data_IF_407729425718
#
_entry.id   IF_407729425718
#
_cell.length_a   1.000
_cell.length_b   1.000
_cell.length_c   1.000
_cell.angle_alpha   90.00
_cell.angle_beta   90.00
_cell.angle_gamma   90.00
#
_symmetry.space_group_name_H-M   'P 1'
#
loop_
_entity.id
_entity.type
_entity.pdbx_description
1 polymer ?
#
# COMPACT_ATOMS: atom_id res chain seq x y z
N UNK A 1 -23.72 6.84 21.29
CA UNK A 1 -23.93 6.20 19.18
C UNK A 1 -23.50 5.16 19.45
N UNK A 2 -24.39 3.97 18.69
CA UNK A 2 -23.79 2.65 18.39
C UNK A 2 -23.17 2.26 17.73
N UNK A 3 -22.58 1.39 18.12
CA UNK A 3 -21.44 0.93 17.47
C UNK A 3 -22.14 -0.54 16.37
N UNK A 4 -20.92 -0.65 15.59
CA UNK A 4 -21.15 -1.95 14.31
C UNK A 4 -20.69 -2.76 15.05
N UNK A 5 -20.86 -3.90 14.62
CA UNK A 5 -20.20 -5.03 14.94
C UNK A 5 -19.35 -5.59 13.87
N UNK A 6 -18.56 -5.74 13.27
CA UNK A 6 -17.81 -5.47 11.90
C UNK A 6 -16.43 -6.03 12.59
N UNK A 7 -16.05 -7.11 11.66
CA UNK A 7 -15.37 -7.85 11.84
C UNK A 7 -13.55 -7.61 11.07
N UNK A 8 -14.37 -7.22 9.46
CA UNK A 8 -13.42 -7.29 8.53
C UNK A 8 -14.47 -6.33 7.80
N UNK A 9 -13.42 -4.95 7.12
CA UNK A 9 -13.44 -4.33 6.07
C UNK A 9 -12.78 -4.13 5.20
N UNK A 10 -13.34 -4.07 3.97
CA UNK A 10 -12.30 -4.07 2.40
C UNK A 10 -12.88 -3.01 1.60
N UNK A 11 -11.87 -2.05 1.88
CA UNK A 11 -12.24 -0.43 1.02
C UNK A 11 -11.12 -0.89 -0.33
N UNK A 12 -12.04 -0.93 -1.43
CA UNK A 12 -11.24 -0.82 -2.68
C UNK A 12 -10.92 -0.03 -4.06
N UNK A 13 -11.73 1.07 -3.39
CA UNK A 13 -11.41 2.40 -3.76
C UNK A 13 -11.79 3.31 -2.79
N UNK A 14 -11.20 4.25 -1.80
CA UNK A 14 -10.96 4.97 -0.95
C UNK A 14 -10.71 6.56 -2.21
N UNK A 15 -12.08 7.35 -1.73
CA UNK A 15 -11.83 8.79 -2.36
C UNK A 15 -11.63 9.86 -1.15
N UNK A 16 -12.14 9.59 -0.26
CA UNK A 16 -12.53 10.72 0.89
C UNK A 16 -10.83 10.86 1.85
N UNK A 17 -10.99 11.89 2.78
CA UNK A 17 -9.71 12.10 3.41
C UNK A 17 -9.86 11.05 4.42
N UNK A 18 -8.57 10.90 5.13
CA UNK A 18 -8.57 10.61 6.48
C UNK A 18 -8.96 10.83 7.59
N UNK A 19 -9.82 12.10 7.74
CA UNK A 19 -10.78 12.07 8.57
C UNK A 19 -11.90 11.90 8.54
N UNK A 20 -12.62 11.31 7.44
CA UNK A 20 -13.36 10.56 7.24
C UNK A 20 -13.46 9.24 7.30
N UNK A 21 -12.55 8.32 6.75
CA UNK A 21 -12.29 7.04 7.88
C UNK A 21 -12.37 6.95 9.00
N UNK A 22 -11.60 8.03 10.10
CA UNK A 22 -11.31 8.22 11.53
C UNK A 22 -12.65 8.35 12.22
N UNK A 23 -13.80 9.22 11.33
CA UNK A 23 -14.90 8.97 12.04
C UNK A 23 -16.01 7.53 12.14
N UNK A 24 -15.78 6.86 10.52
CA UNK A 24 -15.91 5.69 10.37
C UNK A 24 -15.33 4.73 11.51
N UNK A 25 -14.62 5.04 12.18
CA UNK A 25 -13.59 4.59 12.66
C UNK A 25 -14.27 3.91 13.84
N UNK A 26 -14.63 5.64 14.34
CA UNK A 26 -15.75 5.83 15.88
C UNK A 26 -16.81 4.34 15.95
N UNK A 27 -17.37 4.23 14.88
CA UNK A 27 -18.32 3.00 14.96
C UNK A 27 -18.33 1.66 14.91
N UNK A 28 -17.07 1.07 14.60
CA UNK A 28 -16.45 -0.08 14.45
C UNK A 28 -15.20 -0.85 15.25
N UNK A 29 -15.14 -0.11 16.60
CA UNK A 29 -14.13 -0.85 17.54
C UNK A 29 -13.34 -1.91 17.81
N UNK A 30 -14.56 -3.06 17.09
CA UNK A 30 -14.08 -4.24 17.69
C UNK A 30 -13.66 -4.70 15.85
N UNK A 31 -13.60 -4.13 14.69
CA UNK A 31 -12.66 -4.56 13.46
C UNK A 31 -11.36 -5.35 14.12
N UNK A 32 -11.04 -6.36 13.58
CA UNK A 32 -9.99 -7.44 13.69
C UNK A 32 -9.23 -7.14 12.07
N UNK A 33 -9.88 -6.88 10.88
CA UNK A 33 -8.87 -7.10 9.81
C UNK A 33 -9.35 -5.57 9.06
N UNK A 34 -8.89 -5.36 8.53
CA UNK A 34 -8.63 -3.88 7.71
C UNK A 34 -8.23 -3.99 6.17
N UNK A 35 -8.41 -3.91 5.20
CA UNK A 35 -8.08 -3.95 3.45
C UNK A 35 -8.24 -3.01 2.77
N UNK A 36 -7.20 -1.65 3.00
CA UNK A 36 -7.48 -0.47 2.42
C UNK A 36 -6.69 -0.68 1.38
N UNK A 37 -7.21 -0.12 0.24
CA UNK A 37 -6.39 0.69 -0.85
C UNK A 37 -7.37 1.91 -1.39
N UNK A 38 -6.03 2.68 -0.81
CA UNK A 38 -6.14 4.52 -1.18
C UNK A 38 -5.66 4.94 -2.36
N UNK A 39 -6.27 5.59 -2.76
CA UNK A 39 -5.39 6.94 -4.32
C UNK A 39 -5.69 8.25 -4.17
N UNK A 40 -4.47 8.56 -4.80
CA UNK A 40 -4.66 10.20 -4.76
C UNK A 40 -4.69 10.96 -3.32
N UNK A 41 -4.71 10.42 -2.31
CA UNK A 41 -4.53 11.50 -1.15
C UNK A 41 -3.32 11.53 0.09
N UNK A 42 -2.37 12.55 -0.14
CA UNK A 42 -1.24 12.42 0.44
C UNK A 42 -1.38 12.12 1.75
N UNK A 43 -2.73 12.20 2.73
CA UNK A 43 -2.76 12.19 3.34
C UNK A 43 -3.18 11.07 3.72
N UNK A 44 -3.46 10.00 3.70
CA UNK A 44 -3.66 8.43 3.78
C UNK A 44 -1.97 8.40 3.99
N UNK A 45 -1.20 8.67 3.52
CA UNK A 45 0.83 8.45 3.56
C UNK A 45 1.01 9.09 4.76
N UNK A 46 0.22 9.27 6.26
CA UNK A 46 0.84 9.48 7.60
C UNK A 46 0.65 8.06 8.49
N UNK A 47 2.14 7.81 8.57
CA UNK A 47 1.89 6.38 9.19
C UNK A 47 1.91 6.58 10.99
N UNK A 48 2.01 7.71 11.47
CA UNK A 48 1.72 8.36 12.81
C UNK A 48 0.21 8.65 13.18
N UNK A 49 -0.17 9.05 11.85
CA UNK A 49 -1.86 8.83 12.04
C UNK A 49 -2.55 7.76 12.07
N UNK A 50 -2.16 6.97 11.31
CA UNK A 50 -2.31 5.35 11.27
C UNK A 50 -2.37 5.02 12.51
N UNK A 51 -1.07 4.90 13.10
CA UNK A 51 -0.47 4.43 14.72
C UNK A 51 -1.88 4.70 15.72
N UNK A 52 -1.79 6.26 15.42
CA UNK A 52 -2.78 6.65 16.09
C UNK A 52 -4.13 6.38 15.94
N UNK A 53 -4.59 6.01 15.11
CA UNK A 53 -6.24 5.74 15.22
C UNK A 53 -6.51 3.91 15.03
N UNK A 54 -5.02 3.14 15.22
CA UNK A 54 -4.91 1.83 15.48
C UNK A 54 -5.55 1.84 16.96
N UNK A 55 -3.85 2.47 17.55
CA UNK A 55 -4.44 2.34 19.08
C UNK A 55 -5.39 2.93 19.92
N UNK A 56 -5.82 4.39 19.59
CA UNK A 56 -7.22 4.92 19.88
C UNK A 56 -8.43 4.07 20.20
N UNK A 57 -9.14 3.80 18.48
CA UNK A 57 -10.23 3.52 17.97
C UNK A 57 -10.40 2.00 17.08
N UNK A 58 -9.38 1.19 17.07
CA UNK A 58 -8.98 0.13 16.51
C UNK A 58 -8.15 -0.95 16.93
N UNK A 59 -8.36 -0.80 18.44
CA UNK A 59 -7.36 -1.76 19.00
C UNK A 59 -7.31 -2.82 18.95
N UNK A 60 -8.54 -3.67 18.46
CA UNK A 60 -8.78 -5.44 18.35
C UNK A 60 -7.92 -5.56 16.18
N UNK A 61 -7.74 -4.07 15.89
CA UNK A 61 -7.03 -4.65 14.70
C UNK A 61 -5.56 -6.06 14.60
N UNK A 62 -5.61 -6.72 14.40
CA UNK A 62 -4.49 -7.52 14.41
C UNK A 62 -3.75 -7.54 12.69
N UNK A 63 -5.03 -7.69 11.69
CA UNK A 63 -4.54 -7.50 10.37
C UNK A 63 -4.70 -6.10 9.42
N UNK A 64 -3.82 -5.59 9.33
CA UNK A 64 -3.89 -4.36 8.09
C UNK A 64 -3.01 -4.24 7.31
N UNK A 65 -4.09 -4.30 5.91
CA UNK A 65 -3.27 -4.39 4.63
C UNK A 65 -3.61 -3.35 3.62
N UNK A 66 -2.86 -2.34 3.28
CA UNK A 66 -2.93 -1.16 2.36
C UNK A 66 -2.27 -1.33 1.32
N UNK A 67 -2.78 -0.34 0.52
CA UNK A 67 -1.76 0.16 -0.78
C UNK A 67 -2.08 1.62 -0.91
N UNK A 68 -1.86 2.41 -0.99
CA UNK A 68 -1.24 3.71 -1.21
C UNK A 68 -0.47 4.11 -2.26
N UNK A 69 -1.49 4.90 -3.17
CA UNK A 69 -0.86 5.27 -4.73
C UNK A 69 -0.75 6.40 -4.59
N UNK A 70 0.15 7.32 -4.88
CA UNK A 70 0.16 8.90 -4.73
C UNK A 70 0.51 8.91 -6.06
N UNK A 71 0.04 9.82 -6.57
CA UNK A 71 0.76 10.95 -7.87
C UNK A 71 1.64 11.84 -7.69
N UNK A 72 2.68 11.62 -8.00
CA UNK A 72 4.00 12.78 -7.73
C UNK A 72 3.79 14.36 -8.16
N UNK A 73 3.87 14.87 -7.25
CA UNK A 73 3.90 16.63 -7.75
C UNK A 73 5.55 16.88 -7.71
N UNK A 74 6.23 17.76 -8.67
CA UNK A 74 7.79 17.94 -8.68
C UNK A 74 8.08 18.24 -7.22
N UNK A 75 7.93 19.28 -6.47
CA UNK A 75 8.34 19.68 -5.48
C UNK A 75 7.61 18.46 -4.40
N UNK A 76 7.37 17.31 -4.16
CA UNK A 76 7.29 16.50 -3.36
C UNK A 76 8.44 15.82 -2.65
N UNK A 77 9.58 16.47 -2.12
CA UNK A 77 11.11 16.02 -1.86
C UNK A 77 10.91 14.99 -0.27
N UNK A 78 9.51 14.51 0.17
CA UNK A 78 9.67 14.20 1.53
C UNK A 78 8.66 12.88 1.63
N UNK A 79 8.58 12.01 0.44
CA UNK A 79 7.39 11.11 0.16
C UNK A 79 8.38 9.94 0.82
N UNK A 80 9.79 9.80 0.77
CA UNK A 80 10.40 8.98 1.45
C UNK A 80 10.46 9.05 3.25
N UNK A 81 10.74 9.80 3.68
CA UNK A 81 10.39 10.37 4.90
C UNK A 81 9.30 10.11 5.27
N UNK A 82 7.89 10.16 4.98
CA UNK A 82 7.00 9.64 5.14
C UNK A 82 6.66 8.30 5.14
N UNK A 83 7.24 7.25 3.95
CA UNK A 83 7.27 6.22 3.93
C UNK A 83 8.23 5.82 5.21
N UNK A 84 9.27 6.06 5.29
CA UNK A 84 10.51 5.49 6.43
C UNK A 84 9.19 5.26 7.85
N UNK A 85 8.42 5.92 8.53
CA UNK A 85 8.01 6.08 9.09
C UNK A 85 7.28 4.60 9.40
N UNK A 86 7.11 3.75 8.20
CA UNK A 86 6.18 2.68 8.14
C UNK A 86 6.62 1.66 9.06
N UNK A 87 8.19 2.26 9.23
CA UNK A 87 9.40 0.96 9.48
C UNK A 87 9.91 1.27 11.07
N UNK A 88 8.73 1.56 12.02
CA UNK A 88 8.98 1.80 13.33
C UNK A 88 8.73 0.45 13.85
N UNK A 89 9.01 0.47 14.98
CA UNK A 89 8.75 -0.68 15.96
C UNK A 89 7.38 -1.01 16.24
N UNK A 90 6.64 -0.03 16.15
CA UNK A 90 4.97 -0.44 15.86
C UNK A 90 4.88 -1.07 14.72
N UNK A 91 5.19 -0.92 13.35
CA UNK A 91 4.80 -1.77 12.15
C UNK A 91 5.38 -2.98 12.23
N UNK A 92 7.13 -2.90 12.61
CA UNK A 92 7.71 -3.63 11.95
C UNK A 92 7.37 -5.27 13.80
N UNK A 93 8.26 -5.01 14.84
CA UNK A 93 7.64 -5.78 15.88
C UNK A 93 6.77 -6.18 16.79
N UNK A 94 6.13 -4.72 16.78
CA UNK A 94 4.36 -5.14 17.63
C UNK A 94 3.38 -5.66 16.44
N UNK A 95 3.09 -5.29 15.47
CA UNK A 95 2.39 -5.67 14.56
C UNK A 95 2.76 -6.54 13.55
N UNK A 96 4.27 -6.96 12.97
CA UNK A 96 4.70 -7.56 11.92
C UNK A 96 3.70 -7.41 10.55
N UNK A 97 3.65 -5.70 10.26
CA UNK A 97 2.86 -5.04 9.18
C UNK A 97 4.17 -4.73 7.66
N UNK A 98 4.66 -5.45 7.96
CA UNK A 98 5.81 -4.98 6.76
C UNK A 98 5.72 -4.01 5.47
N UNK A 99 6.24 -3.45 5.10
CA UNK A 99 5.93 -2.56 4.10
C UNK A 99 7.02 -2.69 3.32
N UNK A 100 6.52 -2.28 1.56
CA UNK A 100 7.37 -1.63 0.79
C UNK A 100 7.08 -0.57 0.21
N UNK A 101 7.87 0.07 -0.95
CA UNK A 101 7.54 0.90 -1.76
C UNK A 101 8.48 1.33 -2.36
N UNK A 102 7.79 2.00 -3.51
CA UNK A 102 8.55 2.35 -4.92
C UNK A 102 8.00 3.74 -5.24
N UNK A 103 8.97 4.35 -6.08
CA UNK A 103 9.05 5.63 -6.65
C UNK A 103 9.51 5.92 -7.97
N UNK A 104 8.42 6.47 -8.78
CA UNK A 104 8.51 6.60 -10.17
C UNK A 104 8.87 8.24 -9.86
N UNK A 105 8.84 8.74 -11.60
CA UNK A 105 8.99 10.15 -11.69
C UNK A 105 7.87 10.70 -11.64
N UNK A 106 6.71 10.28 -11.93
CA UNK A 106 5.11 10.56 -11.41
C UNK A 106 4.07 10.00 -10.67
N UNK A 107 4.92 8.61 -9.65
CA UNK A 107 3.88 8.20 -8.45
C UNK A 107 5.25 7.85 -7.39
N UNK A 108 4.08 7.51 -6.57
CA UNK A 108 4.30 7.04 -4.89
C UNK A 108 3.48 5.45 -4.42
N UNK A 109 4.76 4.48 -4.56
CA UNK A 109 3.00 3.85 -4.17
C UNK A 109 3.99 2.66 -2.85
N UNK A 110 3.32 2.99 -1.84
CA UNK A 110 3.65 2.09 -0.57
C UNK A 110 2.56 1.09 -0.72
N UNK A 111 2.93 -0.16 0.27
CA UNK A 111 2.34 -1.67 0.68
C UNK A 111 2.54 -2.06 1.58
N UNK A 112 1.82 -3.09 2.09
CA UNK A 112 1.92 -3.91 3.29
C UNK A 112 2.39 -5.38 2.32
N UNK A 113 3.31 -6.20 2.90
CA UNK A 113 3.82 -7.32 2.45
C UNK A 113 2.78 -8.07 3.14
N UNK A 114 2.58 -9.06 2.14
CA UNK A 114 2.22 -9.86 0.76
C UNK A 114 1.32 -8.62 0.35
N UNK A 115 1.90 -8.17 -0.86
CA UNK A 115 1.30 -7.68 -2.06
C UNK A 115 -0.52 -7.66 -1.90
N UNK A 116 -1.72 -7.03 -1.23
CA UNK A 116 -2.65 -7.68 -1.22
C UNK A 116 -3.85 -7.74 -2.22
N UNK A 117 -3.43 -7.44 -3.75
CA UNK A 117 -4.43 -7.45 -5.11
C UNK A 117 -3.54 -8.77 -5.91
N UNK A 118 -4.32 -9.53 -6.78
CA UNK A 118 -4.08 -10.57 -7.86
C UNK A 118 -3.17 -10.19 -9.00
N UNK A 119 -3.57 -8.26 -9.77
CA UNK A 119 -2.73 -7.73 -10.58
C UNK A 119 -1.74 -6.94 -9.69
N UNK A 120 -0.57 -6.77 -10.63
CA UNK A 120 0.06 -5.99 -10.24
C UNK A 120 0.93 -5.29 -11.78
N UNK A 121 0.84 -4.18 -12.12
CA UNK A 121 1.26 -3.58 -12.80
C UNK A 121 2.85 -2.54 -12.45
N UNK A 122 3.97 -3.05 -13.38
CA UNK A 122 5.25 -3.10 -12.84
C UNK A 122 5.46 -1.47 -14.27
N UNK A 123 5.56 -0.79 -12.77
CA UNK A 123 6.28 1.18 -13.30
C UNK A 123 7.28 0.89 -13.42
N UNK A 124 7.74 2.36 -14.45
CA UNK A 124 9.58 2.01 -14.28
C UNK A 124 9.82 2.93 -12.70
N UNK A 125 10.36 2.04 -11.77
CA UNK A 125 10.93 2.81 -10.71
C UNK A 125 12.19 3.38 -10.52
N UNK A 126 12.32 4.69 -10.57
CA UNK A 126 13.49 4.86 -9.79
C UNK A 126 14.30 5.24 -8.81
N UNK A 127 13.40 4.61 -7.90
CA UNK A 127 13.85 4.12 -6.43
C UNK A 127 13.12 3.01 -6.07
N UNK A 128 13.25 2.15 -5.21
CA UNK A 128 12.32 1.14 -4.62
C UNK A 128 13.27 0.58 -3.63
N UNK A 129 12.46 0.97 -2.06
CA UNK A 129 12.65 -0.14 -0.97
C UNK A 129 11.75 -1.96 -0.57
N UNK A 130 12.74 -2.90 -0.83
CA UNK A 130 12.08 -4.11 -0.63
C UNK A 130 13.41 -4.41 0.72
N UNK A 131 12.32 -5.12 1.56
CA UNK A 131 12.66 -5.67 2.97
C UNK A 131 13.22 -7.36 2.28
N UNK A 132 13.22 -7.43 1.33
CA UNK A 132 13.76 -8.47 0.55
C UNK A 132 12.90 -10.13 0.83
N UNK A 133 11.57 -9.82 1.06
CA UNK A 133 10.99 -11.06 1.31
C UNK A 133 10.28 -11.47 0.03
N UNK A 134 10.83 -13.08 0.47
CA UNK A 134 10.10 -13.49 -0.93
C UNK A 134 8.87 -14.05 -1.63
N UNK A 135 8.14 -13.28 -0.62
CA UNK A 135 6.88 -13.73 -0.60
C UNK A 135 6.29 -12.38 -0.99
N UNK A 136 6.21 -11.25 -1.42
CA UNK A 136 5.92 -10.19 -1.67
C UNK A 136 4.69 -10.07 -2.55
N UNK A 137 5.20 -10.86 -3.38
CA UNK A 137 4.57 -10.96 -4.69
C UNK A 137 3.69 -12.11 -4.98
N UNK A 138 3.07 -13.21 -4.24
CA UNK A 138 2.26 -14.30 -3.43
C UNK A 138 1.01 -14.59 -4.39
N UNK A 139 0.35 -13.36 -4.09
CA UNK A 139 -0.93 -12.81 -4.28
C UNK A 139 -0.93 -12.51 -5.59
N UNK A 140 -0.14 -12.28 -6.35
CA UNK A 140 -0.11 -11.34 -7.85
C UNK A 140 -0.02 -12.79 -8.80
N UNK A 141 -1.41 -12.79 -9.72
CA UNK A 141 -1.62 -13.53 -10.82
C UNK A 141 -1.12 -12.84 -11.85
N UNK A 142 -1.72 -12.20 -11.95
CA UNK A 142 -1.80 -11.34 -13.15
C UNK A 142 -1.03 -9.90 -13.53
N UNK A 143 0.68 -10.14 -14.21
CA UNK A 143 1.08 -9.30 -13.98
C UNK A 143 0.98 -8.42 -15.61
N UNK A 144 1.07 -7.17 -15.52
CA UNK A 144 1.17 -5.92 -16.56
C UNK A 144 2.43 -5.25 -16.41
N UNK A 145 3.32 -4.86 -17.50
CA UNK A 145 4.83 -5.00 -17.71
C UNK A 145 4.38 -4.12 -18.63
N UNK A 146 5.50 -2.83 -18.66
CA UNK A 146 5.33 -2.09 -20.07
C UNK A 146 6.63 -2.46 -20.96
N UNK A 147 7.23 -2.78 -21.91
CA UNK A 147 8.17 -2.62 -22.83
C UNK A 147 9.24 -2.03 -22.19
N UNK A 148 9.26 -1.10 -21.62
CA UNK A 148 10.54 -0.28 -21.43
C UNK A 148 10.89 -0.76 -19.78
N UNK A 149 10.15 -1.03 -18.99
CA UNK A 149 10.31 -1.98 -17.68
C UNK A 149 10.47 -3.44 -17.26
N UNK A 150 11.16 -3.91 -18.61
CA UNK A 150 11.56 -5.63 -18.63
C UNK A 150 13.09 -5.84 -18.20
N UNK A 151 13.83 -4.89 -18.13
CA UNK A 151 14.76 -5.06 -17.33
C UNK A 151 14.81 -5.06 -15.93
N UNK A 152 13.94 -4.32 -15.63
CA UNK A 152 14.05 -4.14 -13.76
C UNK A 152 12.80 -5.12 -13.14
N UNK A 153 12.99 -6.34 -14.29
CA UNK A 153 12.19 -7.81 -14.10
C UNK A 153 13.75 -8.23 -12.72
N UNK A 154 14.90 -8.01 -12.87
CA UNK A 154 15.59 -8.61 -12.07
C UNK A 154 15.85 -8.48 -10.34
N UNK A 155 14.89 -7.61 -10.44
CA UNK A 155 14.31 -6.81 -8.96
C UNK A 155 13.68 -7.46 -8.25
N UNK A 156 12.38 -8.51 -9.07
CA UNK A 156 11.10 -9.22 -8.67
C UNK A 156 11.25 -10.38 -8.44
N UNK A 157 10.18 -11.00 -7.45
CA UNK A 157 10.47 -12.35 -7.46
C UNK A 157 8.33 -12.55 -7.23
N UNK A 158 8.13 -13.13 -8.44
CA UNK A 158 6.47 -13.75 -8.76
C UNK A 158 6.54 -14.47 -9.04
N UNK A 159 5.92 -15.25 -7.79
CA UNK A 159 6.26 -17.18 -8.13
C UNK A 159 4.85 -17.40 -8.50
N UNK A 160 3.83 -16.64 -8.60
CA UNK A 160 2.29 -17.35 -8.86
C UNK A 160 1.61 -16.57 -9.86
N UNK A 161 2.39 -15.81 -11.20
CA UNK A 161 1.96 -15.40 -12.21
C UNK A 161 1.73 -16.47 -12.86
N UNK A 162 0.60 -16.23 -13.61
CA UNK A 162 -0.37 -17.24 -14.75
C UNK A 162 -0.52 -16.41 -15.74
N UNK A 163 -1.13 -14.85 -15.51
CA UNK A 163 -1.56 -14.26 -17.06
C UNK A 163 -0.45 -13.00 -16.72
N UNK A 164 0.66 -12.73 -18.09
CA UNK A 164 0.90 -11.47 -18.60
C UNK A 164 0.57 -10.51 -19.74
N UNK A 165 0.50 -9.30 -19.24
CA UNK A 165 0.50 -8.73 -20.37
C UNK A 165 1.73 -7.63 -20.36
N UNK A 166 2.12 -7.23 -21.80
CA UNK A 166 3.51 -6.39 -22.28
C UNK A 166 2.52 -5.24 -22.91
N UNK A 167 2.69 -4.09 -22.31
CA UNK A 167 2.23 -3.32 -23.30
C UNK A 167 3.01 -2.23 -23.72
N UNK A 168 2.83 -1.35 -24.93
CA UNK A 168 4.02 -0.66 -25.37
C UNK A 168 4.38 0.71 -24.18
N UNK A 169 5.35 1.33 -24.63
CA UNK A 169 5.99 2.37 -23.25
C UNK A 169 4.93 3.36 -23.22
N UNK A 170 4.51 3.65 -21.97
CA UNK A 170 3.36 4.33 -21.14
C UNK A 170 3.77 5.77 -21.60
N UNK A 171 5.31 5.98 -22.15
CA UNK A 171 4.84 7.52 -22.78
C UNK A 171 5.97 7.33 -24.11
N UNK A 172 5.40 7.56 -25.37
CA UNK A 172 6.08 8.01 -26.62
C UNK A 172 5.56 9.06 -26.85
N UNK A 173 6.74 9.81 -26.55
CA UNK A 173 6.10 11.43 -27.58
C UNK A 173 7.76 11.54 -27.97
#
# INVERSE_FOLDING_TARGET
MKAIHLKELIISNFEYKFEDFKLLAKYIPKLTSLKFYGTYDLDMIDANQWEYLITSLLSCLDTFKFIFNYIYKPNDNHIEDKFNKFQTDFWIKQHQWYTEYSLSNYSALIYTVPYMLNSYTLELDSNRYSNQLINTFNNVKNLTIYHTTITELGGYCFSNVTSLTILPPKYAH
#
